data_IF_687411966072
#
_entry.id   IF_687411966072
#
_cell.length_a   1.000
_cell.length_b   1.000
_cell.length_c   1.000
_cell.angle_alpha   90.00
_cell.angle_beta   90.00
_cell.angle_gamma   90.00
#
_symmetry.space_group_name_H-M   'P 1'
#
loop_
_entity.id
_entity.type
_entity.pdbx_description
1 polymer ?
#
# COMPACT_ATOMS: atom_id res chain seq x y z
N UNK A 1 7.42 -4.49 24.93
CA UNK A 1 6.77 -5.95 25.51
C UNK A 1 5.97 -6.63 24.06
N UNK A 2 6.41 -7.42 23.11
CA UNK A 2 5.53 -7.84 22.33
C UNK A 2 4.92 -8.99 22.49
N UNK A 3 3.57 -8.95 22.68
CA UNK A 3 2.40 -9.69 23.36
C UNK A 3 2.10 -10.38 21.70
N UNK A 4 2.62 -12.42 21.69
CA UNK A 4 2.53 -12.73 20.47
C UNK A 4 0.47 -13.20 20.45
N UNK A 5 -0.18 -12.45 20.00
CA UNK A 5 -1.78 -12.43 19.86
C UNK A 5 -2.07 -13.55 18.93
N UNK A 6 -3.37 -13.95 19.12
CA UNK A 6 -3.88 -15.31 18.52
C UNK A 6 -3.98 -14.41 16.92
N UNK A 7 -3.88 -15.63 15.98
CA UNK A 7 -3.98 -15.22 14.32
C UNK A 7 -2.58 -14.21 13.87
N UNK A 8 -0.96 -14.44 14.46
CA UNK A 8 -0.03 -14.19 14.25
C UNK A 8 0.05 -14.77 13.30
N UNK A 9 0.32 -16.29 13.52
CA UNK A 9 0.44 -17.21 12.14
C UNK A 9 -0.25 -17.53 11.03
N UNK A 10 -1.81 -17.22 11.21
CA UNK A 10 -2.82 -17.32 10.39
C UNK A 10 -2.79 -15.48 9.55
N UNK A 11 -2.00 -14.89 9.61
CA UNK A 11 -2.11 -12.89 8.57
C UNK A 11 -1.65 -13.57 7.43
N UNK A 12 -0.44 -14.18 7.30
CA UNK A 12 0.45 -14.80 6.12
C UNK A 12 -0.63 -15.98 5.32
N UNK A 13 -0.64 -17.04 6.25
CA UNK A 13 -1.44 -18.10 5.76
C UNK A 13 -3.10 -17.26 4.83
N UNK A 14 -3.67 -16.59 5.50
CA UNK A 14 -5.04 -16.19 5.14
C UNK A 14 -4.68 -15.01 4.00
N UNK A 15 -3.82 -14.39 3.89
CA UNK A 15 -3.21 -13.36 2.84
C UNK A 15 -3.12 -14.27 2.06
N UNK A 16 -1.82 -15.38 1.72
CA UNK A 16 -1.54 -15.95 0.62
C UNK A 16 -2.94 -16.70 0.00
N UNK A 17 -3.95 -17.29 0.80
CA UNK A 17 -4.83 -17.93 0.05
C UNK A 17 -5.94 -17.11 -0.97
N UNK A 18 -5.68 -15.56 -0.01
CA UNK A 18 -6.67 -15.02 -1.18
C UNK A 18 -6.03 -14.82 -2.95
N UNK A 19 -5.17 -15.60 -2.37
CA UNK A 19 -4.19 -15.31 -4.65
C UNK A 19 -4.14 -14.08 -5.09
N UNK A 20 -3.83 -13.32 -4.06
CA UNK A 20 -3.71 -11.66 -4.95
C UNK A 20 -2.31 -11.36 -4.93
N UNK A 21 -1.26 -11.76 -5.70
CA UNK A 21 0.58 -11.69 -5.26
C UNK A 21 0.71 -10.00 -5.31
N UNK A 22 0.02 -9.29 -6.36
CA UNK A 22 0.37 -7.42 -5.99
C UNK A 22 -0.52 -7.19 -4.71
N UNK A 23 0.69 -6.57 -3.91
CA UNK A 23 0.41 -5.86 -2.71
C UNK A 23 0.87 -4.43 -2.67
N UNK A 24 -0.30 -3.47 -2.12
CA UNK A 24 0.19 -2.06 -1.93
C UNK A 24 0.04 -2.13 -0.30
N UNK A 25 1.11 -0.94 0.10
CA UNK A 25 1.43 -0.90 1.84
C UNK A 25 1.56 0.35 1.34
N UNK A 26 0.89 1.46 2.35
CA UNK A 26 1.94 2.74 2.72
C UNK A 26 3.54 3.17 3.07
N UNK A 27 3.85 4.03 2.69
CA UNK A 27 5.14 4.68 3.43
C UNK A 27 5.35 4.14 4.46
N UNK A 28 4.96 4.66 5.67
CA UNK A 28 5.49 4.38 6.89
C UNK A 28 5.43 2.94 6.69
N UNK A 29 4.78 1.93 6.78
CA UNK A 29 5.19 0.84 6.43
C UNK A 29 6.38 0.28 5.32
N UNK A 30 6.20 0.89 4.75
CA UNK A 30 7.29 0.34 3.48
C UNK A 30 8.74 1.23 4.28
N UNK A 31 8.97 2.25 5.15
CA UNK A 31 9.90 3.07 5.71
C UNK A 31 10.81 2.20 6.57
N UNK A 32 9.78 1.34 7.51
CA UNK A 32 9.86 0.35 8.58
C UNK A 32 10.56 -0.79 7.90
N UNK A 33 9.57 -1.08 6.88
CA UNK A 33 9.66 -2.56 6.60
C UNK A 33 10.87 -3.08 5.14
N UNK A 34 11.07 -2.13 4.45
CA UNK A 34 11.73 -2.43 3.17
C UNK A 34 12.88 -1.47 3.16
N UNK A 35 12.89 -0.22 3.43
CA UNK A 35 13.90 0.64 3.48
C UNK A 35 14.47 1.08 4.56
N UNK A 36 14.67 0.45 5.52
CA UNK A 36 14.78 0.52 7.16
C UNK A 36 15.45 1.68 7.19
N UNK A 37 14.47 2.73 7.40
CA UNK A 37 14.40 3.87 7.42
C UNK A 37 15.10 4.70 6.43
N UNK A 38 15.79 5.00 5.34
CA UNK A 38 16.56 5.43 4.53
C UNK A 38 15.71 6.38 3.96
N UNK A 39 15.71 7.98 3.65
CA UNK A 39 15.26 8.53 3.16
C UNK A 39 16.05 9.35 2.05
N UNK A 40 15.70 9.85 0.79
CA UNK A 40 15.90 10.46 0.00
C UNK A 40 15.90 11.74 0.32
N UNK A 41 17.17 12.62 -0.25
CA UNK A 41 17.54 13.57 -0.88
C UNK A 41 17.53 14.48 -1.61
N UNK A 42 16.41 15.11 -2.12
CA UNK A 42 16.23 15.07 -3.68
C UNK A 42 17.01 16.61 -3.33
N UNK A 43 18.27 16.98 -4.66
CA UNK A 43 19.35 18.05 -4.88
C UNK A 43 18.62 18.54 -5.42
N UNK A 44 17.83 18.41 -6.72
CA UNK A 44 17.39 19.37 -7.76
C UNK A 44 15.52 19.01 -7.07
N UNK A 45 15.00 20.32 -7.01
CA UNK A 45 13.48 20.85 -6.20
C UNK A 45 12.60 21.03 -7.63
N UNK A 46 12.89 20.59 -8.57
CA UNK A 46 11.85 20.77 -10.04
C UNK A 46 11.05 19.17 -9.67
N UNK A 47 9.51 19.84 -9.70
CA UNK A 47 8.81 19.05 -9.53
C UNK A 47 8.37 17.74 -11.28
N UNK A 48 7.66 17.04 -11.14
CA UNK A 48 7.52 16.19 -12.45
C UNK A 48 6.41 17.43 -12.83
N UNK A 49 5.14 17.80 -12.31
CA UNK A 49 4.17 18.36 -12.49
C UNK A 49 3.14 17.93 -13.54
N UNK A 50 3.11 16.57 -13.83
CA UNK A 50 2.01 16.18 -14.82
C UNK A 50 1.81 14.59 -14.32
N UNK A 51 0.34 13.97 -14.87
CA UNK A 51 1.09 12.55 -14.90
C UNK A 51 1.53 11.92 -15.62
N UNK A 52 2.32 11.48 -15.04
CA UNK A 52 3.29 10.24 -16.29
C UNK A 52 3.48 9.22 -15.13
N UNK A 53 4.41 7.86 -16.21
CA UNK A 53 4.62 6.54 -15.72
C UNK A 53 6.21 6.39 -16.10
N UNK A 54 6.53 5.46 -16.01
CA UNK A 54 8.10 4.54 -16.25
C UNK A 54 8.03 3.20 -15.78
N UNK A 55 8.02 1.94 -16.73
CA UNK A 55 7.68 0.93 -16.36
C UNK A 55 9.34 0.14 -16.32
N UNK A 56 10.12 0.09 -15.60
CA UNK A 56 11.47 0.05 -15.40
C UNK A 56 11.55 -1.57 -15.35
N UNK A 57 10.56 -2.13 -14.77
CA UNK A 57 11.12 -3.87 -14.72
C UNK A 57 9.02 -4.21 -15.04
N UNK A 58 9.11 -5.30 -15.36
CA UNK A 58 8.31 -5.66 -16.22
C UNK A 58 8.35 -7.29 -15.41
N UNK A 59 7.40 -7.29 -14.72
CA UNK A 59 6.64 -8.35 -14.07
C UNK A 59 4.68 -8.86 -13.95
N UNK A 60 4.80 -9.97 -13.45
CA UNK A 60 2.91 -10.49 -13.54
C UNK A 60 2.76 -9.65 -11.89
N UNK A 61 3.39 -9.64 -11.16
CA UNK A 61 2.98 -8.83 -10.46
C UNK A 61 4.16 -7.94 -8.94
N UNK A 62 4.02 -6.91 -8.48
CA UNK A 62 4.79 -5.75 -7.86
C UNK A 62 4.18 -5.85 -6.51
N UNK A 63 5.72 -5.19 -5.70
CA UNK A 63 5.42 -4.67 -4.40
C UNK A 63 5.43 -3.32 -4.40
N UNK A 64 3.89 -3.16 -4.31
CA UNK A 64 3.80 -1.48 -4.97
C UNK A 64 3.65 -0.45 -3.46
N UNK A 65 4.36 0.70 -3.53
CA UNK A 65 3.92 1.68 -2.32
C UNK A 65 3.55 2.42 -2.57
N UNK A 66 2.70 3.12 -1.55
CA UNK A 66 2.09 4.66 -1.58
C UNK A 66 3.16 6.28 -0.88
N UNK A 67 3.99 6.63 -2.33
CA UNK A 67 4.77 7.58 -1.32
C UNK A 67 4.48 8.80 -1.95
N UNK A 68 3.47 9.55 -1.22
CA UNK A 68 3.24 10.96 -2.74
C UNK A 68 4.03 12.00 -2.68
N UNK A 69 5.56 11.99 -1.73
CA UNK A 69 6.15 12.78 -2.32
C UNK A 69 7.69 12.62 -2.97
N UNK A 70 7.73 11.14 -2.96
CA UNK A 70 9.06 10.60 -2.74
C UNK A 70 10.04 10.86 -2.00
N UNK A 71 10.24 9.93 -0.66
CA UNK A 71 11.02 10.19 0.04
C UNK A 71 12.06 8.97 0.78
N UNK A 72 11.63 8.12 0.22
CA UNK A 72 11.97 6.70 0.30
C UNK A 72 12.84 6.97 -0.09
N UNK A 73 14.41 5.96 0.35
CA UNK A 73 15.58 5.45 -0.24
C UNK A 73 15.52 3.71 -0.42
N UNK A 74 15.81 3.78 -1.44
CA UNK A 74 15.56 2.02 -1.90
C UNK A 74 16.97 1.69 -1.39
N UNK A 75 17.44 0.45 -1.03
CA UNK A 75 18.29 -0.15 -1.27
C UNK A 75 18.38 -1.42 -2.17
N UNK A 76 19.80 -2.07 -2.32
CA UNK A 76 19.70 -2.91 -3.25
C UNK A 76 18.85 -4.05 -3.09
N UNK A 77 17.81 -4.55 -3.51
CA UNK A 77 16.92 -5.49 -3.11
C UNK A 77 17.66 -6.84 -3.17
N UNK A 78 17.35 -7.19 -1.65
CA UNK A 78 17.75 -8.38 -1.03
C UNK A 78 16.50 -9.05 -0.53
N UNK A 79 16.09 -9.97 -1.20
CA UNK A 79 15.14 -10.98 -1.53
C UNK A 79 13.78 -11.16 -1.43
N UNK A 80 13.01 -9.95 -2.59
CA UNK A 80 11.61 -9.94 -2.64
C UNK A 80 11.11 -10.36 -3.64
N UNK A 81 10.23 -11.31 -3.94
CA UNK A 81 10.01 -12.19 -4.68
C UNK A 81 9.23 -11.32 -6.28
N UNK A 82 9.07 -10.27 -6.04
CA UNK A 82 8.84 -9.00 -7.02
C UNK A 82 9.15 -7.88 -7.15
N UNK A 83 9.42 -7.36 -8.32
CA UNK A 83 10.10 -5.76 -8.16
C UNK A 83 8.86 -4.43 -7.62
N UNK A 84 9.46 -3.60 -7.30
CA UNK A 84 8.57 -2.29 -6.35
C UNK A 84 8.32 -1.56 -7.96
N UNK A 85 6.87 -1.01 -7.18
CA UNK A 85 6.20 0.03 -7.82
C UNK A 85 6.13 1.30 -7.06
N UNK A 86 6.37 2.23 -7.30
CA UNK A 86 6.14 3.46 -6.69
C UNK A 86 4.80 4.14 -7.20
N UNK A 87 3.78 4.67 -6.34
CA UNK A 87 2.73 5.66 -6.13
C UNK A 87 2.70 6.73 -5.81
N UNK A 88 2.73 7.88 -6.60
CA UNK A 88 3.59 9.14 -6.47
C UNK A 88 2.64 10.10 -6.55
N UNK A 89 2.54 11.59 -6.32
CA UNK A 89 1.43 12.27 -6.90
C UNK A 89 2.50 13.64 -8.09
N UNK A 90 1.93 14.16 -8.86
CA UNK A 90 2.89 14.98 -9.41
C UNK A 90 3.84 16.28 -8.80
N UNK A 91 3.32 16.36 -7.68
CA UNK A 91 4.41 17.14 -6.52
C UNK A 91 6.05 16.00 -6.83
N UNK A 92 5.83 15.05 -7.11
CA UNK A 92 7.48 14.18 -7.01
C UNK A 92 8.81 14.86 -7.69
N UNK A 93 10.08 15.01 -7.39
CA UNK A 93 11.10 15.63 -7.87
C UNK A 93 11.29 14.88 -8.84
N UNK A 94 11.84 15.56 -9.84
CA UNK A 94 12.29 14.60 -11.32
C UNK A 94 13.38 14.16 -10.73
N UNK A 95 14.37 14.29 -9.83
CA UNK A 95 15.68 14.05 -9.18
C UNK A 95 15.48 12.67 -8.75
N UNK A 96 13.78 12.50 -8.08
CA UNK A 96 13.58 11.06 -7.54
C UNK A 96 13.33 10.50 -8.36
N UNK A 97 12.55 10.63 -9.29
CA UNK A 97 12.13 9.74 -10.37
C UNK A 97 13.78 9.16 -10.91
N UNK A 98 14.54 10.14 -11.75
CA UNK A 98 15.74 9.81 -11.65
C UNK A 98 16.52 8.79 -10.93
N UNK A 99 16.61 8.99 -10.03
CA UNK A 99 16.71 7.57 -8.73
C UNK A 99 15.93 6.28 -8.88
N UNK A 100 14.64 6.67 -8.92
CA UNK A 100 14.15 5.46 -8.98
C UNK A 100 14.39 4.58 -10.81
N UNK A 101 14.45 5.19 -11.30
CA UNK A 101 14.78 4.71 -12.81
C UNK A 101 16.19 3.83 -12.92
N UNK A 102 17.22 4.37 -12.02
CA UNK A 102 18.61 4.28 -11.87
C UNK A 102 18.72 2.84 -11.12
N UNK A 103 17.53 2.51 -10.02
CA UNK A 103 17.26 1.02 -9.44
C UNK A 103 16.51 0.46 -10.15
N UNK A 104 16.29 0.63 -11.10
CA UNK A 104 14.91 -0.11 -11.92
C UNK A 104 13.79 -0.52 -11.30
N UNK A 105 13.52 0.86 -10.35
CA UNK A 105 11.85 0.65 -9.76
C UNK A 105 10.93 1.68 -10.77
N UNK A 106 9.79 0.86 -10.67
CA UNK A 106 8.49 0.98 -11.77
C UNK A 106 7.92 2.23 -11.01
N UNK A 107 7.19 3.33 -11.12
CA UNK A 107 6.68 4.53 -10.71
C UNK A 107 5.71 5.12 -11.74
N UNK A 108 4.79 5.57 -11.04
CA UNK A 108 3.35 5.88 -11.15
C UNK A 108 2.94 7.44 -10.71
N UNK A 109 3.03 8.53 -11.55
CA UNK A 109 2.92 10.06 -10.81
C UNK A 109 1.62 10.41 -11.27
N UNK A 110 0.33 10.64 -10.17
CA UNK A 110 -0.80 10.90 -10.54
C UNK A 110 -1.49 11.46 -9.46
N UNK A 111 -2.38 12.48 -9.89
CA UNK A 111 -3.07 13.60 -9.18
C UNK A 111 -2.22 14.56 -8.75
N UNK A 112 -2.49 16.23 -8.85
CA UNK A 112 -1.30 17.10 -8.77
C UNK A 112 -1.01 17.53 -7.12
N UNK A 113 -1.25 17.43 -6.26
CA UNK A 113 -1.30 17.36 -4.62
C UNK A 113 -1.34 16.42 -4.05
N UNK A 114 -1.94 15.70 -3.95
CA UNK A 114 -2.09 14.41 -3.58
C UNK A 114 -2.26 13.40 -4.30
N UNK A 115 -2.11 11.99 -4.47
CA UNK A 115 -2.39 11.07 -5.01
C UNK A 115 -3.83 10.89 -5.92
N UNK A 116 -3.72 10.81 -7.27
CA UNK A 116 -4.88 10.31 -7.73
C UNK A 116 -5.13 9.01 -7.89
N UNK A 117 -6.01 8.10 -7.06
CA UNK A 117 -5.66 6.76 -6.72
C UNK A 117 -6.93 5.99 -7.90
N UNK A 118 -7.64 6.73 -8.18
CA UNK A 118 -8.45 6.63 -9.71
C UNK A 118 -7.60 6.30 -10.76
N UNK A 119 -6.66 7.27 -10.82
CA UNK A 119 -5.96 7.75 -12.61
C UNK A 119 -4.83 6.99 -12.28
N UNK A 120 -4.28 5.99 -10.78
CA UNK A 120 -3.21 5.66 -10.41
C UNK A 120 -3.26 4.17 -10.87
N UNK A 121 -4.83 3.60 -10.64
CA UNK A 121 -5.44 2.08 -10.97
C UNK A 121 -5.93 2.01 -11.94
N UNK A 122 -5.94 2.88 -12.70
CA UNK A 122 -6.40 2.69 -14.25
C UNK A 122 -4.89 2.81 -14.95
N UNK A 123 -4.05 2.99 -14.68
CA UNK A 123 -2.88 3.26 -15.19
C UNK A 123 -2.27 1.63 -15.31
N UNK A 124 -2.24 1.62 -13.85
CA UNK A 124 -2.24 -0.12 -12.97
C UNK A 124 -2.14 -1.13 -14.19
N UNK A 125 -3.37 -1.09 -14.38
CA UNK A 125 -4.40 -1.82 -15.04
C UNK A 125 -3.97 -1.77 -16.48
N UNK A 126 -4.03 -0.73 -16.71
CA UNK A 126 -4.13 -0.54 -18.57
C UNK A 126 -2.09 -0.59 -19.07
N UNK A 127 -1.58 -0.27 -18.25
CA UNK A 127 0.36 -0.46 -18.66
C UNK A 127 1.12 -1.70 -17.96
N UNK A 128 0.71 -1.59 -16.38
CA UNK A 128 1.07 -2.79 -16.00
C UNK A 128 0.53 -4.44 -16.24
N UNK A 129 -0.73 -4.48 -16.49
CA UNK A 129 -1.73 -5.68 -16.43
C UNK A 129 -1.90 -5.81 -15.29
N UNK A 130 -2.29 -5.02 -14.42
CA UNK A 130 -2.38 -5.23 -12.95
C UNK A 130 -4.11 -5.21 -12.63
N UNK A 131 -4.51 -6.43 -12.37
CA UNK A 131 -6.46 -5.71 -12.19
C UNK A 131 -6.52 -5.79 -11.01
N UNK A 132 -5.88 -7.16 -10.36
CA UNK A 132 -6.32 -7.16 -8.65
C UNK A 132 -4.94 -7.10 -7.95
N UNK A 133 -5.41 -6.67 -6.41
CA UNK A 133 -4.08 -6.27 -5.69
C UNK A 133 -5.18 -6.22 -4.32
N UNK A 134 -4.08 -6.42 -3.25
CA UNK A 134 -4.16 -6.45 -2.07
C UNK A 134 -3.50 -5.08 -1.49
N UNK A 135 -4.46 -4.51 -0.58
CA UNK A 135 -4.35 -3.57 0.07
C UNK A 135 -4.07 -3.77 1.52
N UNK A 136 -2.87 -3.77 1.89
CA UNK A 136 -1.95 -4.51 2.96
C UNK A 136 -1.89 -4.01 4.12
N UNK A 137 -2.52 -2.57 3.96
CA UNK A 137 -2.30 -1.76 5.22
C UNK A 137 -1.18 -0.22 5.12
N UNK A 138 -1.42 1.09 5.79
CA UNK A 138 -2.39 0.72 7.45
C UNK A 138 -3.39 1.57 6.81
N UNK A 139 -3.96 1.85 8.77
CA UNK A 139 -5.35 2.47 8.10
C UNK A 139 -5.64 3.46 7.15
N UNK A 140 -4.47 4.53 7.15
CA UNK A 140 -4.46 5.90 5.70
C UNK A 140 -4.96 5.70 4.62
N UNK A 141 -4.02 4.30 4.17
CA UNK A 141 -4.05 3.91 2.71
C UNK A 141 -5.39 3.12 2.67
N UNK A 142 -5.85 2.19 3.36
CA UNK A 142 -7.15 1.51 3.49
C UNK A 142 -8.31 2.54 3.31
N UNK A 143 -7.98 3.81 3.95
CA UNK A 143 -9.14 4.69 4.62
C UNK A 143 -9.31 4.98 2.88
N UNK A 144 -8.06 6.02 2.30
CA UNK A 144 -7.79 6.36 1.08
C UNK A 144 -8.33 5.83 -0.08
N UNK A 145 -8.07 4.13 0.05
CA UNK A 145 -9.20 3.43 -0.90
C UNK A 145 -10.24 3.74 -1.32
N UNK A 146 -11.05 3.18 0.45
CA UNK A 146 -12.05 2.93 0.48
C UNK A 146 -12.87 4.41 0.17
N UNK A 147 -12.33 5.72 0.37
CA UNK A 147 -13.08 6.77 0.20
C UNK A 147 -12.98 7.31 -1.50
N UNK A 148 -12.25 6.53 -2.10
CA UNK A 148 -12.15 6.48 -3.60
C UNK A 148 -12.60 5.44 -3.83
N UNK A 149 -13.96 4.85 -3.10
CA UNK A 149 -14.17 3.77 -4.00
C UNK A 149 -14.00 2.51 -4.66
N UNK A 150 -12.44 1.93 -4.10
CA UNK A 150 -11.91 1.60 -5.13
C UNK A 150 -11.29 -0.22 -4.17
N UNK A 151 -12.26 -0.45 -3.33
CA UNK A 151 -12.05 -1.25 -2.18
C UNK A 151 -13.62 -2.47 -3.16
N UNK A 152 -13.14 -2.94 -3.38
CA UNK A 152 -14.14 -4.36 -3.67
C UNK A 152 -14.77 -5.34 -2.66
N UNK A 153 -13.74 -6.08 -2.20
CA UNK A 153 -13.79 -6.86 -0.57
C UNK A 153 -12.94 -6.79 0.61
N UNK A 154 -13.34 -6.72 1.61
CA UNK A 154 -12.62 -6.54 2.72
C UNK A 154 -12.21 -7.98 3.25
N UNK A 155 -11.19 -7.98 3.82
CA UNK A 155 -10.65 -9.14 4.64
C UNK A 155 -10.13 -8.91 5.73
N UNK A 156 -10.44 -9.00 7.31
CA UNK A 156 -10.11 -8.60 8.29
C UNK A 156 -10.07 -10.27 9.29
N UNK A 157 -8.59 -10.25 9.71
CA UNK A 157 -8.34 -11.14 10.51
C UNK A 157 -8.30 -10.33 11.93
N UNK A 158 -9.35 -11.27 12.71
CA UNK A 158 -9.50 -10.22 14.30
C UNK A 158 -8.69 -11.10 15.57
N UNK A 159 -7.33 -11.13 15.79
CA UNK A 159 -6.88 -11.66 16.64
C UNK A 159 -7.41 -11.61 18.07
N UNK A 160 -7.40 -12.36 19.67
CA UNK A 160 -8.06 -12.52 19.84
C UNK A 160 -7.55 -11.70 21.42
N UNK A 161 -7.35 -10.66 21.26
CA UNK A 161 -6.50 -9.68 22.04
C UNK A 161 -7.47 -8.07 22.06
N UNK A 162 -7.16 -7.65 22.97
CA UNK A 162 -7.62 -5.64 23.18
C UNK A 162 -6.56 -4.80 23.95
N UNK A 163 -5.89 -4.06 22.93
CA UNK A 163 -5.06 -3.00 23.33
C UNK A 163 -5.82 -2.31 24.21
N UNK A 164 -6.96 -1.39 24.03
CA UNK A 164 -7.69 -0.41 25.34
C UNK A 164 -6.95 0.82 24.81
N UNK A 165 -5.45 1.39 24.31
CA UNK A 165 -4.95 1.85 24.41
C UNK A 165 -5.42 3.27 23.65
N UNK A 166 -5.45 4.51 23.74
CA UNK A 166 -5.86 5.90 23.16
C UNK A 166 -4.85 6.20 21.82
N UNK A 167 -5.76 6.83 20.98
CA UNK A 167 -4.55 7.35 20.11
C UNK A 167 -3.84 5.83 19.40
N UNK A 168 -4.35 4.67 19.17
CA UNK A 168 -4.27 3.43 18.58
C UNK A 168 -4.71 4.39 16.90
N UNK A 169 -4.38 4.03 15.73
CA UNK A 169 -5.01 3.59 14.48
C UNK A 169 -5.99 2.67 14.24
N UNK A 170 -7.10 3.14 13.46
CA UNK A 170 -7.99 2.14 13.17
C UNK A 170 -7.87 1.25 12.08
N UNK A 171 -8.66 0.32 11.26
CA UNK A 171 -8.37 -0.30 9.83
C UNK A 171 -8.79 0.81 8.60
N UNK A 172 -9.47 1.43 8.60
CA UNK A 172 -9.59 2.82 7.97
C UNK A 172 -9.32 4.17 8.39
N UNK A 173 -8.57 4.62 8.31
CA UNK A 173 -8.31 5.94 8.81
C UNK A 173 -8.35 6.99 7.43
N UNK A 174 -8.69 8.33 7.93
CA UNK A 174 -8.44 9.75 7.11
C UNK A 174 -9.42 9.62 5.77
N UNK A 175 -10.97 8.98 6.32
CA UNK A 175 -11.73 9.40 5.86
C UNK A 175 -12.29 11.08 6.22
N UNK A 176 -13.27 11.76 5.35
CA UNK A 176 -13.76 12.71 5.66
C UNK A 176 -14.28 13.00 6.45
N UNK A 177 -15.58 13.78 7.45
CA UNK A 177 -15.97 13.63 8.85
C UNK A 177 -17.46 13.19 8.08
N UNK A 178 -17.82 14.31 6.75
CA UNK A 178 -18.67 13.99 5.96
C UNK A 178 -19.20 12.84 5.33
N UNK A 179 -18.26 11.94 5.49
CA UNK A 179 -17.94 10.47 4.78
C UNK A 179 -19.30 9.45 5.65
N UNK A 180 -20.05 8.98 4.83
CA UNK A 180 -21.35 8.46 5.14
C UNK A 180 -20.63 6.64 5.57
N UNK A 181 -21.00 6.10 6.64
CA UNK A 181 -20.42 4.74 6.79
C UNK A 181 -21.21 3.63 5.51
N UNK A 182 -20.51 2.69 4.57
CA UNK A 182 -20.08 1.99 4.34
C UNK A 182 -20.77 0.90 4.70
N UNK A 183 -21.95 0.12 3.81
CA UNK A 183 -22.94 -0.91 4.14
C UNK A 183 -21.77 -2.00 3.56
N UNK A 184 -21.89 -3.28 4.69
CA UNK A 184 -21.20 -4.53 4.08
C UNK A 184 -22.02 -5.44 4.44
N UNK A 185 -21.69 -6.63 3.56
CA UNK A 185 -21.82 -7.75 3.30
C UNK A 185 -21.18 -9.01 3.55
N UNK A 186 -21.78 -9.87 4.56
CA UNK A 186 -20.33 -10.90 5.44
C UNK A 186 -21.09 -11.43 3.92
N UNK A 187 -19.71 -12.00 3.64
CA UNK A 187 -19.42 -13.02 2.61
C UNK A 187 -18.95 -14.52 3.51
N UNK A 188 -17.83 -14.61 4.19
CA UNK A 188 -18.08 -15.43 4.60
C UNK A 188 -17.04 -15.63 6.30
N UNK A 189 -17.25 -16.43 7.16
CA UNK A 189 -16.39 -16.02 8.25
C UNK A 189 -16.04 -17.77 8.67
N UNK A 190 -14.53 -17.94 9.41
CA UNK A 190 -13.64 -18.44 9.76
C UNK A 190 -13.17 -18.46 11.34
N UNK A 191 -13.45 -19.42 12.21
CA UNK A 191 -12.68 -19.22 13.41
C UNK A 191 -11.54 -20.09 13.79
N UNK A 192 -10.74 -19.63 14.35
CA UNK A 192 -9.68 -20.46 14.99
C UNK A 192 -9.51 -20.84 15.56
N UNK A 193 -8.54 -22.33 16.18
CA UNK A 193 -8.20 -22.84 17.59
C UNK A 193 -7.79 -22.11 18.64
N UNK A 194 -6.90 -20.67 18.07
CA UNK A 194 -6.29 -19.86 18.95
C UNK A 194 -7.52 -18.84 19.76
N UNK A 195 -8.55 -18.95 18.82
CA UNK A 195 -9.65 -18.02 18.99
C UNK A 195 -9.45 -16.51 18.38
N UNK A 196 -8.85 -16.81 17.39
CA UNK A 196 -9.04 -15.54 16.14
C UNK A 196 -9.87 -15.52 15.30
N UNK A 197 -10.42 -14.83 14.67
CA UNK A 197 -11.66 -14.82 13.39
C UNK A 197 -11.62 -14.08 12.19
N UNK A 198 -11.76 -14.84 11.09
CA UNK A 198 -11.34 -13.81 9.94
C UNK A 198 -12.72 -13.96 9.43
N UNK A 199 -13.05 -12.85 8.83
CA UNK A 199 -14.32 -11.88 8.21
C UNK A 199 -13.93 -11.95 6.16
#
# INVERSE_FOLDING_TARGET
MTIQLAGEPEYYSTLDSLNVPTRVSGRVTAEIELTRGGKFNSQNKEILGKTDFAKNATADSYNIVVDTKGTLQWGKENGNNFPHLIITSEQVTKDYLDYLNSQNISWIAAGKNQIDLAKAMEILSNEFNIDRLAIVGGGKINGGFLEAGLVDEISILIGAGVDGRTGQPSLFDNRTESSRPIALQLKDVESYEDGAVWL
#
